data_IF_531168647704
#
_entry.id   IF_531168647704
#
_cell.length_a   1.000
_cell.length_b   1.000
_cell.length_c   1.000
_cell.angle_alpha   90.00
_cell.angle_beta   90.00
_cell.angle_gamma   90.00
#
_symmetry.space_group_name_H-M   'P 1'
#
loop_
_entity.id
_entity.type
_entity.pdbx_description
1 polymer ?
#
# COMPACT_ATOMS: atom_id res chain seq x y z
N UNK A 1 35.53 -9.93 -18.95
CA UNK A 1 36.00 -9.75 -17.14
C UNK A 1 35.38 -8.14 -17.18
N UNK A 2 35.18 -7.37 -17.67
CA UNK A 2 34.23 -5.99 -17.50
C UNK A 2 33.41 -6.17 -17.51
N UNK A 3 32.39 -7.03 -17.79
CA UNK A 3 30.93 -6.95 -17.64
C UNK A 3 30.57 -7.65 -16.28
N UNK A 4 31.87 -8.67 -16.00
CA UNK A 4 31.40 -9.36 -14.79
C UNK A 4 31.72 -8.38 -13.33
N UNK A 5 32.78 -7.38 -13.67
CA UNK A 5 33.32 -6.26 -12.30
C UNK A 5 32.07 -5.61 -12.66
N UNK A 6 31.37 -4.73 -13.28
CA UNK A 6 30.28 -4.13 -13.82
C UNK A 6 28.99 -4.63 -13.00
N UNK A 7 28.59 -5.88 -13.42
CA UNK A 7 27.80 -6.41 -12.52
C UNK A 7 27.82 -6.81 -10.83
N UNK A 8 29.22 -7.03 -10.92
CA UNK A 8 29.77 -7.21 -9.53
C UNK A 8 29.16 -5.49 -8.68
N UNK A 9 29.38 -4.31 -9.53
CA UNK A 9 29.35 -3.25 -8.83
C UNK A 9 28.00 -2.78 -9.09
N UNK A 10 26.93 -3.22 -9.87
CA UNK A 10 25.78 -2.93 -9.84
C UNK A 10 25.06 -3.82 -9.04
N UNK A 11 25.42 -4.78 -8.23
CA UNK A 11 25.16 -5.52 -7.09
C UNK A 11 24.90 -4.99 -5.97
N UNK A 12 26.66 -4.55 -5.96
CA UNK A 12 27.27 -3.64 -4.65
C UNK A 12 26.24 -2.55 -4.46
N UNK A 13 25.85 -1.80 -5.56
CA UNK A 13 24.94 -0.46 -5.52
C UNK A 13 23.32 -0.67 -5.08
N UNK A 14 23.38 -2.13 -5.73
CA UNK A 14 21.81 -2.81 -5.15
C UNK A 14 21.80 -2.98 -3.52
N UNK A 15 22.82 -3.82 -3.09
CA UNK A 15 22.91 -3.50 -1.88
C UNK A 15 23.28 -3.43 -0.30
N UNK A 16 23.79 -1.80 -0.69
CA UNK A 16 23.54 -0.20 -0.30
C UNK A 16 22.19 0.28 -0.13
N UNK A 17 20.93 0.08 0.13
CA UNK A 17 19.87 0.88 0.45
C UNK A 17 19.42 0.29 1.44
N UNK A 18 20.00 -0.08 2.63
CA UNK A 18 18.99 -0.02 4.02
C UNK A 18 19.32 0.96 4.73
N UNK A 19 17.88 2.23 4.36
CA UNK A 19 18.49 3.41 5.22
C UNK A 19 18.01 2.83 6.87
N UNK A 20 19.04 2.90 7.66
CA UNK A 20 18.69 2.28 9.00
C UNK A 20 17.61 2.86 9.96
N UNK A 21 16.53 2.39 10.75
CA UNK A 21 15.95 3.23 11.32
C UNK A 21 16.41 3.84 12.53
N UNK A 22 16.38 5.64 13.02
CA UNK A 22 17.13 5.81 13.98
C UNK A 22 15.86 6.57 14.51
N UNK A 23 16.34 6.34 16.19
CA UNK A 23 15.37 7.11 17.09
C UNK A 23 16.18 7.54 18.37
N UNK A 24 15.87 8.59 19.20
CA UNK A 24 15.94 9.29 20.19
C UNK A 24 15.75 9.02 21.87
N UNK A 25 16.30 8.93 22.26
CA UNK A 25 16.23 8.84 23.99
C UNK A 25 17.04 8.92 24.60
N UNK A 26 16.60 9.10 25.95
CA UNK A 26 18.03 9.37 27.37
C UNK A 26 18.62 8.47 27.80
N UNK A 27 19.54 8.55 27.33
CA UNK A 27 20.75 7.26 27.72
C UNK A 27 20.49 6.95 29.51
N UNK A 28 20.32 6.32 30.01
CA UNK A 28 20.20 5.59 31.43
C UNK A 28 21.68 6.18 32.30
N UNK A 29 22.73 5.92 31.75
CA UNK A 29 23.32 6.03 32.52
C UNK A 29 24.41 7.37 32.63
N UNK A 30 24.17 7.60 31.77
CA UNK A 30 25.06 9.71 31.92
C UNK A 30 23.26 10.56 31.47
N UNK A 31 22.59 10.04 31.23
CA UNK A 31 21.32 11.26 31.56
C UNK A 31 21.51 11.77 30.27
N UNK A 32 22.56 11.87 29.46
CA UNK A 32 22.18 12.71 28.12
C UNK A 32 21.35 12.23 26.58
N UNK A 33 20.87 13.21 25.78
CA UNK A 33 20.07 12.49 24.80
C UNK A 33 21.11 11.58 23.91
N UNK A 34 20.64 10.38 23.61
CA UNK A 34 21.24 9.55 22.38
C UNK A 34 20.97 8.93 21.42
N UNK A 35 21.15 9.11 20.11
CA UNK A 35 20.75 8.56 19.16
C UNK A 35 20.83 7.41 18.60
N UNK A 36 20.13 6.66 18.60
CA UNK A 36 20.21 5.14 18.44
C UNK A 36 19.77 4.79 17.20
N UNK A 37 20.17 3.38 16.63
CA UNK A 37 20.01 2.43 15.70
C UNK A 37 19.13 1.69 15.95
N UNK A 38 18.09 1.38 15.34
CA UNK A 38 16.98 0.27 15.58
C UNK A 38 17.56 -1.33 14.92
N UNK A 39 16.89 -2.28 14.93
CA UNK A 39 16.84 -3.54 14.38
C UNK A 39 16.48 -3.67 12.72
N UNK A 40 17.16 -4.31 12.10
CA UNK A 40 16.87 -4.52 11.24
C UNK A 40 15.80 -5.53 10.88
N UNK A 41 14.81 -5.66 9.40
CA UNK A 41 13.39 -6.64 9.68
C UNK A 41 14.52 -8.20 10.13
N UNK A 42 13.45 -9.16 10.60
CA UNK A 42 13.73 -10.03 11.39
C UNK A 42 14.10 -10.13 12.76
N UNK A 43 13.74 -9.00 12.96
CA UNK A 43 14.86 -8.91 14.76
C UNK A 43 13.90 -7.69 15.52
N UNK A 44 14.42 -8.16 16.66
CA UNK A 44 14.06 -7.07 17.75
C UNK A 44 14.92 -6.15 18.28
N UNK A 45 14.57 -5.52 19.32
CA UNK A 45 15.40 -4.30 20.47
C UNK A 45 15.23 -5.14 21.59
N UNK A 46 16.85 -6.35 21.81
CA UNK A 46 16.46 -6.61 23.12
C UNK A 46 17.00 -5.89 24.43
N UNK A 47 17.93 -4.68 24.14
CA UNK A 47 18.32 -3.76 24.86
C UNK A 47 18.62 -2.31 23.83
N UNK A 48 18.51 -1.13 24.06
CA UNK A 48 18.27 0.12 23.56
C UNK A 48 20.27 0.44 23.91
N UNK A 49 20.53 1.00 23.38
CA UNK A 49 22.16 1.95 22.97
C UNK A 49 22.04 2.95 24.03
N UNK A 50 23.34 2.46 24.42
CA UNK A 50 23.87 4.42 25.56
C UNK A 50 24.47 4.93 24.95
N UNK A 51 25.49 5.91 25.46
CA UNK A 51 26.13 6.83 24.40
C UNK A 51 27.62 5.69 24.20
N UNK A 52 27.98 4.71 25.01
CA UNK A 52 29.27 4.06 24.38
C UNK A 52 28.85 2.45 23.69
N UNK A 53 27.57 2.09 23.70
CA UNK A 53 27.18 0.88 23.14
C UNK A 53 25.97 0.77 22.31
N UNK A 54 26.04 0.38 21.31
CA UNK A 54 25.16 0.39 19.88
C UNK A 54 23.75 -0.62 20.30
N UNK A 55 22.29 -0.17 19.93
CA UNK A 55 21.41 -1.33 20.53
C UNK A 55 21.63 -2.70 20.29
N UNK A 56 21.19 -3.30 21.03
CA UNK A 56 21.29 -5.23 20.96
C UNK A 56 20.31 -5.58 20.23
N UNK A 57 20.06 -6.24 19.52
CA UNK A 57 18.81 -6.56 18.29
C UNK A 57 19.27 -8.50 18.56
N UNK A 58 17.96 -8.99 18.77
CA UNK A 58 17.88 -10.49 18.53
C UNK A 58 16.97 -10.89 17.39
N UNK A 59 17.05 -12.56 16.86
CA UNK A 59 16.23 -12.64 15.98
C UNK A 59 14.86 -12.73 16.11
N UNK A 60 13.92 -12.45 15.57
CA UNK A 60 12.22 -13.13 16.02
C UNK A 60 11.88 -14.90 16.75
N UNK A 61 11.50 -14.75 17.64
CA UNK A 61 11.73 -16.42 17.54
C UNK A 61 10.27 -17.10 17.07
N UNK A 62 10.36 -18.25 16.30
CA UNK A 62 9.20 -18.80 15.81
C UNK A 62 8.12 -18.58 15.92
N UNK A 63 7.78 -18.43 15.35
CA UNK A 63 6.26 -18.14 14.94
C UNK A 63 5.55 -16.12 15.58
N UNK A 64 7.04 -15.55 15.00
CA UNK A 64 6.96 -14.25 15.31
C UNK A 64 7.93 -13.36 14.02
N UNK A 65 7.86 -12.31 13.42
CA UNK A 65 8.18 -11.79 12.55
C UNK A 65 8.32 -9.99 12.86
N UNK A 66 9.04 -9.43 12.05
CA UNK A 66 9.01 -8.40 11.94
C UNK A 66 9.51 -7.71 10.24
N UNK A 67 9.00 -6.81 9.63
CA UNK A 67 9.09 -6.33 8.50
C UNK A 67 9.99 -5.65 7.63
N UNK A 68 10.15 -4.50 8.57
CA UNK A 68 10.24 -3.39 8.71
C UNK A 68 11.79 -2.94 9.78
N UNK A 69 12.24 -2.29 9.54
CA UNK A 69 13.22 -1.59 10.51
C UNK A 69 12.46 -1.22 11.82
N UNK A 70 12.85 -1.46 13.21
CA UNK A 70 12.31 -1.35 14.24
C UNK A 70 13.01 -1.09 15.75
N UNK A 71 12.50 -0.84 16.83
CA UNK A 71 13.10 -0.28 18.00
C UNK A 71 11.77 -0.70 18.79
N UNK A 72 10.94 -2.18 18.55
CA UNK A 72 10.17 -2.69 19.10
C UNK A 72 10.81 -3.78 20.29
N UNK A 73 10.20 -3.75 21.49
CA UNK A 73 10.87 -4.92 22.46
C UNK A 73 10.35 -6.36 22.04
N UNK A 74 9.57 -6.39 21.15
CA UNK A 74 9.24 -7.78 20.95
C UNK A 74 8.61 -8.18 19.72
N UNK A 75 8.87 -9.23 18.18
CA UNK A 75 8.29 -9.49 17.33
C UNK A 75 6.70 -9.46 17.75
N UNK A 76 6.37 -9.66 16.37
CA UNK A 76 4.84 -9.21 15.97
C UNK A 76 4.24 -10.74 15.82
N UNK A 77 3.23 -11.28 16.37
CA UNK A 77 2.63 -12.44 16.23
C UNK A 77 1.86 -12.94 14.65
N UNK A 78 2.91 -13.84 14.31
CA UNK A 78 2.27 -14.20 12.94
C UNK A 78 0.53 -14.82 12.87
N UNK A 79 0.23 -13.69 12.21
CA UNK A 79 -1.10 -14.38 12.02
C UNK A 79 -1.46 -15.56 10.89
N UNK A 80 -3.20 -16.10 11.21
CA UNK A 80 -3.39 -17.30 11.13
C UNK A 80 -4.57 -17.16 10.05
N UNK A 81 -4.74 -18.15 9.24
CA UNK A 81 -5.74 -17.86 7.87
C UNK A 81 -6.98 -17.89 8.49
N UNK A 82 -7.93 -17.69 8.05
CA UNK A 82 -9.26 -17.63 8.50
C UNK A 82 -9.73 -19.04 7.51
N UNK A 83 -11.54 -18.50 8.35
CA UNK A 83 -12.47 -19.51 7.70
C UNK A 83 -12.18 -19.25 6.23
N UNK A 84 -12.60 -20.46 5.81
CA UNK A 84 -12.41 -20.45 4.09
C UNK A 84 -11.08 -20.11 3.56
N UNK A 85 -10.18 -19.76 3.73
CA UNK A 85 -8.56 -19.19 3.70
C UNK A 85 -7.82 -20.56 3.59
N UNK A 86 -6.43 -20.12 2.88
CA UNK A 86 -5.65 -21.24 3.12
C UNK A 86 -4.12 -20.41 3.53
N UNK A 87 -3.05 -20.96 3.79
CA UNK A 87 -1.62 -20.07 3.85
C UNK A 87 -1.23 -20.24 2.40
N UNK A 88 -0.86 -19.02 1.66
CA UNK A 88 -0.79 -19.09 0.54
C UNK A 88 1.33 -18.64 0.06
N UNK A 89 1.28 -17.93 1.35
CA UNK A 89 2.95 -17.81 1.94
C UNK A 89 3.00 -18.43 3.29
N UNK A 90 3.99 -18.51 3.46
CA UNK A 90 4.43 -19.00 5.18
C UNK A 90 4.83 -17.98 5.53
N UNK A 91 4.30 -17.42 7.13
CA UNK A 91 5.38 -16.52 8.35
C UNK A 91 6.75 -16.91 8.11
N UNK A 92 7.24 -16.40 8.04
CA UNK A 92 8.84 -16.34 8.25
C UNK A 92 8.89 -14.99 9.50
N UNK A 93 10.67 -15.49 9.69
CA UNK A 93 10.85 -13.81 10.59
C UNK A 93 10.71 -12.48 9.88
N UNK A 94 10.96 -12.08 8.81
CA UNK A 94 10.34 -11.45 7.98
C UNK A 94 9.57 -10.69 6.99
N UNK A 95 8.31 -11.76 7.04
CA UNK A 95 6.98 -11.73 6.78
C UNK A 95 5.69 -12.16 7.46
N UNK A 96 4.51 -11.71 7.52
CA UNK A 96 3.58 -12.39 8.13
C UNK A 96 3.17 -13.65 7.37
N UNK A 97 2.16 -14.28 7.84
CA UNK A 97 1.83 -14.95 6.45
C UNK A 97 0.76 -14.96 6.05
N UNK A 98 0.59 -15.03 4.14
CA UNK A 98 0.04 -14.77 3.72
C UNK A 98 -1.04 -15.61 3.11
N UNK A 99 -2.92 -15.22 3.05
CA UNK A 99 -3.69 -16.41 2.98
C UNK A 99 -4.81 -15.74 1.84
N UNK A 100 -5.61 -16.58 1.52
CA UNK A 100 -5.73 -16.76 0.19
C UNK A 100 -7.34 -17.49 0.12
N UNK A 101 -8.49 -17.15 -0.70
CA UNK A 101 -9.75 -18.25 -0.22
C UNK A 101 -9.16 -19.22 -1.04
N UNK A 102 -9.94 -20.21 -0.07
CA UNK A 102 -10.12 -21.69 -0.93
C UNK A 102 -10.50 -21.61 -2.37
N UNK A 103 -10.36 -22.43 -3.23
CA UNK A 103 -11.00 -22.98 -4.79
C UNK A 103 -12.80 -22.68 -4.77
N UNK A 104 -13.33 -22.28 -5.22
CA UNK A 104 -14.97 -21.61 -5.12
C UNK A 104 -14.97 -20.97 -4.23
N UNK A 105 -14.12 -20.19 -3.87
CA UNK A 105 -14.46 -18.62 -2.86
C UNK A 105 -13.45 -17.06 -3.15
N UNK A 106 -14.75 -16.30 -3.18
CA UNK A 106 -13.39 -14.95 -3.19
C UNK A 106 -13.35 -13.90 -1.60
N UNK A 107 -12.66 -13.37 -1.67
CA UNK A 107 -12.16 -12.47 -0.99
C UNK A 107 -13.66 -11.51 -1.08
N UNK A 108 -14.69 -11.39 -0.06
CA UNK A 108 -15.49 -10.92 -0.02
C UNK A 108 -15.06 -9.24 0.77
N UNK A 109 -14.74 -7.96 -0.03
CA UNK A 109 -13.70 -6.25 0.94
C UNK A 109 -15.09 -6.17 2.18
N UNK A 110 -16.37 -6.31 1.72
CA UNK A 110 -17.17 -5.71 2.59
C UNK A 110 -17.89 -6.37 3.92
N UNK A 111 -16.95 -7.83 4.26
CA UNK A 111 -16.55 -8.42 5.47
C UNK A 111 -15.64 -8.65 5.85
N UNK A 112 -14.69 -8.47 4.78
CA UNK A 112 -13.31 -8.90 4.94
C UNK A 112 -12.97 -10.55 5.34
N UNK A 113 -13.88 -11.61 4.32
CA UNK A 113 -14.36 -12.78 4.38
C UNK A 113 -14.84 -13.21 3.30
N UNK A 114 -13.94 -14.83 3.12
CA UNK A 114 -13.96 -15.37 1.99
C UNK A 114 -15.47 -15.86 1.66
N UNK A 115 -16.17 -15.65 0.89
CA UNK A 115 -17.33 -16.28 0.32
C UNK A 115 -17.51 -16.93 -0.76
N UNK A 116 -18.50 -17.84 -0.66
CA UNK A 116 -18.41 -18.85 -1.88
C UNK A 116 -18.78 -18.21 -3.00
N UNK A 117 -18.50 -18.54 -4.09
CA UNK A 117 -18.72 -17.82 -5.49
C UNK A 117 -20.35 -18.73 -6.20
N UNK A 118 -21.26 -17.91 -6.17
CA UNK A 118 -22.46 -17.92 -6.78
C UNK A 118 -22.46 -19.28 -8.11
N UNK A 119 -22.97 -19.77 -8.86
CA UNK A 119 -23.13 -20.52 -9.78
C UNK A 119 -24.60 -19.81 -10.60
N UNK A 120 -23.65 -20.03 -11.76
CA UNK A 120 -24.08 -19.34 -12.88
C UNK A 120 -25.52 -20.35 -13.15
N UNK A 121 -26.51 -19.15 -13.80
CA UNK A 121 -27.68 -19.83 -14.40
C UNK A 121 -27.79 -20.98 -15.72
N UNK A 122 -28.83 -21.68 -15.78
CA UNK A 122 -28.29 -22.47 -17.21
C UNK A 122 -28.39 -21.52 -18.35
N UNK A 123 -27.61 -22.13 -19.17
CA UNK A 123 -27.16 -21.64 -20.28
C UNK A 123 -26.37 -20.01 -20.13
N UNK A 124 -25.45 -19.79 -18.82
CA UNK A 124 -24.48 -18.74 -18.61
C UNK A 124 -23.42 -19.79 -18.35
N UNK A 125 -22.28 -18.61 -18.37
CA UNK A 125 -20.48 -19.29 -17.95
C UNK A 125 -20.01 -18.37 -17.43
N UNK A 126 -18.75 -18.57 -17.06
CA UNK A 126 -17.89 -17.82 -16.37
C UNK A 126 -17.15 -17.06 -16.85
N UNK A 127 -16.97 -15.58 -16.91
CA UNK A 127 -16.56 -15.20 -17.36
C UNK A 127 -14.92 -14.89 -17.50
N UNK A 128 -14.32 -15.25 -16.08
CA UNK A 128 -13.37 -15.59 -15.61
C UNK A 128 -12.88 -16.50 -14.45
N UNK A 129 -12.06 -17.08 -14.86
CA UNK A 129 -11.78 -18.14 -13.98
C UNK A 129 -10.88 -18.15 -12.56
N UNK A 130 -10.65 -16.75 -12.46
CA UNK A 130 -9.97 -16.05 -11.31
C UNK A 130 -10.75 -14.74 -10.66
N UNK A 131 -11.78 -15.27 -10.04
CA UNK A 131 -12.87 -14.56 -9.73
C UNK A 131 -12.25 -13.41 -8.47
N UNK A 132 -11.56 -12.63 -8.55
CA UNK A 132 -10.94 -11.97 -7.54
C UNK A 132 -9.67 -10.83 -7.44
N UNK A 133 -8.55 -11.58 -8.62
CA UNK A 133 -7.41 -10.75 -8.54
C UNK A 133 -7.05 -9.56 -9.32
N UNK A 134 -7.77 -9.49 -10.38
CA UNK A 134 -8.04 -8.47 -11.35
C UNK A 134 -9.14 -7.18 -10.52
N UNK A 135 -9.43 -7.19 -9.29
CA UNK A 135 -10.31 -5.84 -8.57
C UNK A 135 -9.18 -5.13 -7.92
N UNK A 136 -7.78 -5.88 -7.66
CA UNK A 136 -7.05 -4.56 -7.03
C UNK A 136 -6.38 -3.80 -8.15
N UNK A 137 -6.87 -2.55 -7.93
CA UNK A 137 -6.46 -1.30 -8.57
C UNK A 137 -6.26 -1.86 -9.98
N UNK A 138 -7.62 -1.27 -10.83
CA UNK A 138 -7.42 -0.20 -11.86
C UNK A 138 -7.25 0.72 -11.10
N UNK A 139 -5.93 0.98 -11.17
CA UNK A 139 -5.16 2.67 -11.08
C UNK A 139 -5.32 3.03 -12.32
N UNK A 140 -5.81 4.07 -12.60
CA UNK A 140 -5.98 4.75 -13.86
C UNK A 140 -4.52 4.58 -14.25
N UNK A 141 -4.64 4.14 -15.36
CA UNK A 141 -2.87 4.32 -15.81
C UNK A 141 -2.28 6.26 -16.04
N UNK A 142 -1.11 5.84 -15.39
CA UNK A 142 -0.47 7.27 -15.45
C UNK A 142 -0.97 8.03 -16.47
N UNK A 143 -0.94 7.85 -17.70
CA UNK A 143 -1.60 8.72 -18.80
C UNK A 143 -3.34 9.15 -18.30
N UNK A 144 -4.09 8.05 -18.07
CA UNK A 144 -5.68 8.36 -17.66
C UNK A 144 -5.55 9.54 -16.40
N UNK A 145 -4.55 9.23 -15.40
CA UNK A 145 -4.62 9.78 -14.21
C UNK A 145 -3.93 11.58 -14.47
N UNK A 146 -2.88 11.58 -15.49
CA UNK A 146 -2.81 13.33 -16.13
C UNK A 146 -3.72 13.41 -16.68
N UNK A 147 -3.96 12.70 -17.40
CA UNK A 147 -5.95 13.61 -18.11
C UNK A 147 -6.47 14.05 -17.43
N UNK A 148 -7.27 13.22 -16.15
CA UNK A 148 -7.65 13.63 -15.01
C UNK A 148 -7.67 14.80 -14.35
N UNK A 149 -6.38 14.76 -13.41
CA UNK A 149 -5.68 16.07 -13.15
C UNK A 149 -5.70 17.26 -14.11
N UNK A 150 -5.10 17.24 -15.14
CA UNK A 150 -5.27 18.38 -16.16
C UNK A 150 -6.37 18.87 -16.28
N UNK A 151 -7.76 17.99 -16.58
CA UNK A 151 -8.83 18.41 -16.86
C UNK A 151 -9.42 19.04 -15.56
N UNK A 152 -9.13 18.53 -14.35
CA UNK A 152 -9.40 19.04 -12.74
C UNK A 152 -8.72 20.79 -12.53
N UNK A 153 -7.76 20.45 -12.71
CA UNK A 153 -7.31 21.71 -13.02
C UNK A 153 -7.78 23.09 -13.74
N UNK A 154 -7.72 22.47 -15.13
CA UNK A 154 -8.22 23.38 -16.33
C UNK A 154 -9.46 23.79 -15.53
N UNK A 155 -10.58 23.58 -14.90
CA UNK A 155 -11.71 23.82 -14.19
C UNK A 155 -11.93 24.71 -13.02
N UNK A 156 -10.12 24.54 -12.31
CA UNK A 156 -10.41 25.46 -11.02
C UNK A 156 -9.77 26.81 -11.44
N UNK A 157 -9.61 26.98 -12.81
CA UNK A 157 -8.65 28.42 -13.23
C UNK A 157 -7.24 28.30 -13.32
N UNK A 158 -6.60 27.37 -12.94
CA UNK A 158 -5.27 27.11 -12.44
C UNK A 158 -4.07 27.12 -13.78
N UNK A 159 -3.24 27.58 -14.37
CA UNK A 159 -2.65 27.91 -15.59
C UNK A 159 -1.83 26.36 -15.52
N UNK A 160 -2.61 25.52 -16.62
CA UNK A 160 -1.50 24.32 -16.83
C UNK A 160 0.40 23.58 -17.19
N UNK A 161 1.37 23.78 -16.09
CA UNK A 161 2.57 23.57 -16.34
C UNK A 161 2.64 22.03 -15.46
N UNK A 162 3.08 21.43 -16.05
CA UNK A 162 3.93 20.30 -15.59
C UNK A 162 2.92 18.36 -15.13
N UNK A 163 1.61 18.61 -15.39
CA UNK A 163 0.23 17.51 -15.40
C UNK A 163 1.15 16.04 -16.38
N UNK A 164 2.06 17.02 -17.48
CA UNK A 164 2.32 15.78 -18.51
C UNK A 164 3.75 15.02 -17.82
N UNK A 165 4.11 15.96 -16.79
CA UNK A 165 5.55 14.56 -16.16
C UNK A 165 5.64 14.36 -14.99
N UNK A 166 4.22 14.48 -13.89
CA UNK A 166 3.67 14.13 -12.60
C UNK A 166 3.68 12.66 -12.84
N UNK A 167 4.59 12.22 -11.92
CA UNK A 167 4.49 10.78 -11.25
C UNK A 167 3.23 10.33 -10.44
N UNK A 168 2.94 9.33 -10.70
CA UNK A 168 1.64 8.67 -9.59
C UNK A 168 1.06 9.20 -8.37
N UNK A 169 2.73 9.37 -7.37
CA UNK A 169 2.37 9.86 -6.11
C UNK A 169 1.85 11.84 -6.43
N UNK A 170 2.63 12.12 -7.16
CA UNK A 170 2.35 13.30 -7.66
C UNK A 170 1.25 13.50 -7.78
N UNK A 171 0.51 13.00 -9.02
CA UNK A 171 -0.95 13.37 -9.05
C UNK A 171 -1.85 12.73 -8.17
N UNK A 172 -1.71 11.69 -7.16
CA UNK A 172 -2.36 11.14 -6.16
C UNK A 172 -2.43 12.57 -5.52
N UNK A 173 -1.27 13.22 -4.60
CA UNK A 173 -1.53 14.55 -4.00
C UNK A 173 -2.17 15.68 -4.50
N UNK A 174 -2.53 15.40 -5.94
CA UNK A 174 -2.99 16.91 -6.12
C UNK A 174 -4.39 16.65 -6.14
N UNK A 175 -4.85 15.17 -6.22
CA UNK A 175 -6.26 15.08 -6.36
C UNK A 175 -6.80 14.84 -4.39
N UNK A 176 -6.32 14.01 -3.84
CA UNK A 176 -6.37 14.57 -1.94
C UNK A 176 -6.04 16.28 -1.88
N UNK A 177 -5.49 16.82 -2.35
CA UNK A 177 -5.50 18.39 -2.45
C UNK A 177 -6.48 19.04 -2.68
N UNK A 178 -6.83 18.65 -4.00
CA UNK A 178 -8.24 19.13 -4.36
C UNK A 178 -9.80 18.91 -4.37
N UNK A 179 -9.85 17.59 -3.23
CA UNK A 179 -11.40 17.47 -2.87
C UNK A 179 -11.73 18.26 -1.72
N UNK A 180 -10.85 18.72 -0.40
CA UNK A 180 -11.41 19.38 0.37
C UNK A 180 -11.93 21.13 -0.24
N UNK A 181 -11.29 21.41 -1.29
CA UNK A 181 -11.19 22.44 -1.88
C UNK A 181 -12.47 22.73 -2.70
N UNK A 182 -12.94 21.76 -3.13
CA UNK A 182 -14.34 21.41 -4.32
C UNK A 182 -15.62 22.15 -3.86
N UNK A 183 -16.17 22.56 -4.53
CA UNK A 183 -17.66 22.91 -4.36
C UNK A 183 -18.22 21.62 -4.88
N UNK A 184 -19.94 21.71 -4.30
CA UNK A 184 -20.40 20.69 -5.02
C UNK A 184 -20.82 20.59 -6.78
N UNK A 185 -20.92 21.87 -7.42
CA UNK A 185 -20.87 21.96 -8.47
C UNK A 185 -19.36 21.60 -9.18
N UNK A 186 -18.45 21.41 -8.77
CA UNK A 186 -16.85 20.95 -9.20
C UNK A 186 -17.20 19.46 -8.70
N UNK A 187 -17.27 19.05 -7.96
CA UNK A 187 -17.98 17.62 -7.62
C UNK A 187 -18.99 16.81 -8.65
N UNK A 188 -19.95 17.54 -9.28
CA UNK A 188 -20.74 17.43 -10.42
C UNK A 188 -19.55 17.21 -11.52
N UNK A 189 -18.72 18.18 -11.54
CA UNK A 189 -18.51 18.38 -12.85
C UNK A 189 -17.47 16.99 -12.68
N UNK A 190 -16.66 16.86 -11.99
CA UNK A 190 -16.42 15.55 -11.58
C UNK A 190 -16.71 14.44 -12.39
N UNK A 191 -18.08 13.81 -11.93
CA UNK A 191 -18.70 12.82 -12.54
C UNK A 191 -18.39 12.94 -14.08
N UNK A 192 -18.38 13.99 -14.43
CA UNK A 192 -18.57 13.81 -15.98
C UNK A 192 -16.89 13.76 -16.59
N UNK A 193 -16.13 14.58 -15.75
CA UNK A 193 -14.99 14.37 -16.10
C UNK A 193 -14.58 12.99 -16.22
N UNK A 194 -14.71 12.27 -15.07
CA UNK A 194 -14.37 10.56 -14.86
C UNK A 194 -14.99 10.03 -15.95
N UNK A 195 -16.26 9.96 -16.82
CA UNK A 195 -16.71 9.16 -17.94
C UNK A 195 -16.62 10.25 -19.56
N UNK A 196 -15.86 10.97 -19.36
CA UNK A 196 -14.75 11.38 -20.42
C UNK A 196 -13.11 10.91 -20.39
N UNK A 197 -12.77 10.70 -19.46
CA UNK A 197 -11.50 9.69 -19.31
C UNK A 197 -11.23 8.07 -19.66
N UNK A 198 -12.14 7.52 -19.13
CA UNK A 198 -12.69 6.57 -19.62
C UNK A 198 -12.79 5.70 -17.80
N UNK A 199 -13.48 6.16 -17.17
CA UNK A 199 -13.28 5.77 -15.78
C UNK A 199 -15.18 5.98 -15.40
N UNK A 200 -15.73 5.29 -16.33
CA UNK A 200 -17.19 5.30 -16.11
C UNK A 200 -17.58 4.88 -15.00
N UNK A 201 -17.21 3.42 -14.57
CA UNK A 201 -17.39 2.58 -13.72
C UNK A 201 -17.34 3.40 -12.31
N UNK A 202 -16.09 4.28 -12.31
CA UNK A 202 -15.93 4.90 -10.97
C UNK A 202 -16.70 6.20 -10.89
N UNK A 203 -17.32 6.56 -11.76
CA UNK A 203 -18.16 7.89 -12.25
C UNK A 203 -19.58 7.86 -11.57
N UNK A 204 -19.71 6.25 -12.12
CA UNK A 204 -21.41 5.57 -11.51
C UNK A 204 -21.57 5.61 -9.90
N UNK A 205 -20.23 5.13 -9.42
CA UNK A 205 -20.11 4.63 -8.04
C UNK A 205 -19.84 5.84 -7.23
N UNK A 206 -19.13 7.21 -7.43
CA UNK A 206 -19.73 8.15 -7.54
C UNK A 206 -21.15 8.91 -7.33
N UNK A 207 -21.61 8.97 -8.41
CA UNK A 207 -22.84 9.24 -8.31
C UNK A 207 -24.09 9.19 -7.32
N UNK A 208 -23.88 7.41 -7.12
CA UNK A 208 -24.73 6.77 -6.80
C UNK A 208 -24.54 7.34 -5.04
N UNK A 209 -23.19 7.28 -4.53
CA UNK A 209 -22.85 7.72 -3.00
C UNK A 209 -23.53 9.24 -3.07
N UNK A 210 -22.85 10.03 -4.19
CA UNK A 210 -23.74 11.52 -3.71
C UNK A 210 -25.41 11.79 -3.76
N UNK A 211 -25.84 10.62 -4.45
CA UNK A 211 -27.40 10.84 -4.20
C UNK A 211 -27.95 10.52 -3.10
N UNK A 212 -27.10 9.52 -2.42
CA UNK A 212 -27.13 8.87 -1.13
C UNK A 212 -27.25 10.23 -0.08
N UNK A 213 -26.18 10.99 -0.13
CA UNK A 213 -26.09 11.72 0.94
C UNK A 213 -26.86 12.55 0.32
N UNK A 214 -27.91 13.22 -0.58
CA UNK A 214 -28.85 13.90 -0.87
C UNK A 214 -30.08 14.10 0.18
N UNK A 215 -30.62 12.28 -0.30
CA UNK A 215 -31.74 12.10 0.70
C UNK A 215 -31.61 12.12 2.39
N UNK A 216 -30.39 12.50 3.10
CA UNK A 216 -30.88 12.78 4.37
C UNK A 216 -30.84 14.42 4.66
#
# INVERSE_FOLDING_TARGET
>A
MVFAVLLLLLVALVHTIDNPLTYERRDFVTGKPVKCTGCQPGSYLRAHCTTTQSSQCAPCPRGTFTELWNYIGKCLRCGVCGINQVVKKQCTAFSDCQCECKEGFFLNPNYNMCTRHSECPSGQGVLTEDGAENLNHHEMTIKKKRRLVHKLLSESGEKDSGTSQMNFSQLQRTIEEWIPSSTPNQVHKLIEIMSKVGAESNAEKLKSKLNRIKNF
#
